data_IF_491124867881
#
_entry.id   IF_491124867881
#
_cell.length_a   1.000
_cell.length_b   1.000
_cell.length_c   1.000
_cell.angle_alpha   90.00
_cell.angle_beta   90.00
_cell.angle_gamma   90.00
#
_symmetry.space_group_name_H-M   'P 1'
#
loop_
_entity.id
_entity.type
_entity.pdbx_description
1 polymer ?
#
# COMPACT_ATOMS: atom_id res chain seq x y z
N UNK A 1 -15.52 -1.56 -12.88
CA UNK A 1 -16.02 -1.34 -12.36
C UNK A 1 -16.94 -2.30 -11.03
N UNK A 2 -16.36 -2.03 -9.60
CA UNK A 2 -17.54 -2.63 -8.63
C UNK A 2 -18.89 -2.66 -8.93
N UNK A 3 -19.15 -4.00 -8.96
CA UNK A 3 -21.13 -4.07 -8.83
C UNK A 3 -21.37 -4.57 -7.64
N UNK A 4 -22.97 -4.52 -7.05
CA UNK A 4 -23.56 -5.06 -6.20
C UNK A 4 -22.33 -5.15 -4.47
N UNK A 5 -21.66 -3.79 -4.46
CA UNK A 5 -21.01 -3.86 -3.37
C UNK A 5 -21.63 -4.01 -2.21
N UNK A 6 -21.95 -5.18 -0.91
CA UNK A 6 -22.29 -4.75 0.49
C UNK A 6 -21.06 -5.30 1.15
N UNK A 7 -20.99 -4.16 2.05
CA UNK A 7 -19.93 -3.91 3.31
C UNK A 7 -20.12 -3.50 4.09
N UNK A 8 -20.13 -3.54 5.23
CA UNK A 8 -20.23 -3.80 6.91
C UNK A 8 -18.98 -3.49 7.73
N UNK A 9 -18.15 -2.97 7.89
CA UNK A 9 -17.08 -2.71 8.81
C UNK A 9 -17.61 -1.75 10.11
N UNK A 10 -16.71 -2.33 11.38
CA UNK A 10 -16.43 -1.85 12.76
C UNK A 10 -14.74 -1.47 12.73
N UNK A 11 -14.87 -0.80 14.20
CA UNK A 11 -14.11 -0.02 14.47
C UNK A 11 -13.08 -1.45 15.40
N UNK A 12 -12.10 -1.06 14.88
CA UNK A 12 -11.24 -2.24 15.56
C UNK A 12 -10.59 -3.89 14.51
N UNK A 13 -11.67 -3.79 13.44
CA UNK A 13 -11.69 -4.80 12.38
C UNK A 13 -10.20 -4.62 11.64
N UNK A 14 -9.33 -5.84 11.40
CA UNK A 14 -8.71 -5.81 10.68
C UNK A 14 -9.37 -6.77 8.86
N UNK A 15 -9.20 -6.13 7.89
CA UNK A 15 -10.03 -6.54 7.09
C UNK A 15 -8.69 -6.63 6.04
N UNK A 16 -8.87 -8.04 4.98
CA UNK A 16 -7.74 -8.05 3.62
C UNK A 16 -9.17 -7.95 2.54
N UNK A 17 -8.44 -6.97 1.59
CA UNK A 17 -8.81 -7.01 0.07
C UNK A 17 -8.04 -7.78 -1.14
N UNK A 18 -8.67 -8.97 -1.02
CA UNK A 18 -7.23 -9.86 -2.23
C UNK A 18 -8.11 -10.07 -3.41
N UNK A 19 -7.40 -10.11 -4.39
CA UNK A 19 -7.92 -10.44 -6.05
C UNK A 19 -6.67 -10.06 -6.55
N UNK A 20 -6.95 -10.37 -7.88
CA UNK A 20 -5.99 -10.04 -9.08
C UNK A 20 -5.54 -8.31 -9.30
N UNK A 21 -4.73 -8.02 -9.79
CA UNK A 21 -4.39 -7.10 -10.30
C UNK A 21 -5.74 -6.21 -11.16
N UNK A 22 -5.75 -5.15 -11.40
CA UNK A 22 -7.07 -4.67 -12.20
C UNK A 22 -8.51 -5.10 -11.57
N UNK A 23 -8.57 -5.87 -10.20
CA UNK A 23 -9.96 -6.46 -10.08
C UNK A 23 -11.11 -5.05 -9.67
N UNK A 24 -10.08 -4.05 -9.47
CA UNK A 24 -10.76 -2.70 -8.23
C UNK A 24 -10.54 -2.50 -6.83
N UNK A 25 -9.65 -3.16 -6.38
CA UNK A 25 -9.31 -3.16 -4.60
C UNK A 25 -8.63 -1.53 -4.35
N UNK A 26 -8.12 -1.22 -5.64
CA UNK A 26 -7.53 0.11 -4.95
C UNK A 26 -8.76 1.23 -5.57
N UNK A 27 -9.60 0.78 -6.31
CA UNK A 27 -10.72 1.66 -6.69
C UNK A 27 -11.70 1.65 -5.52
N UNK A 28 -12.23 0.86 -5.04
CA UNK A 28 -12.76 0.70 -3.47
C UNK A 28 -12.17 1.76 -2.56
N UNK A 29 -10.30 1.74 -2.53
CA UNK A 29 -10.44 2.83 -1.40
C UNK A 29 -9.95 3.80 -1.68
N UNK A 30 -9.83 4.38 -3.29
CA UNK A 30 -9.96 5.55 -3.63
C UNK A 30 -11.78 6.47 -3.47
N UNK A 31 -12.77 5.25 -3.51
CA UNK A 31 -14.31 5.52 -3.24
C UNK A 31 -14.18 6.38 -2.01
N UNK A 32 -13.92 5.08 -1.13
CA UNK A 32 -13.72 5.35 0.32
C UNK A 32 -13.41 6.71 0.87
N UNK A 33 -12.29 7.29 0.24
CA UNK A 33 -11.86 8.96 0.50
C UNK A 33 -12.36 9.87 -0.64
N UNK A 34 -13.26 9.34 -0.99
CA UNK A 34 -13.66 10.54 -2.59
C UNK A 34 -12.46 10.72 -3.29
N UNK A 35 -11.75 9.87 -4.04
CA UNK A 35 -11.16 10.24 -5.31
C UNK A 35 -12.07 10.47 -6.33
N UNK A 36 -12.95 8.70 -6.12
CA UNK A 36 -13.46 8.13 -7.07
C UNK A 36 -15.00 8.33 -6.78
N UNK A 37 -16.17 8.71 -7.30
CA UNK A 37 -17.70 8.78 -7.30
C UNK A 37 -18.04 7.61 -7.49
N UNK A 38 -19.60 7.34 -6.50
CA UNK A 38 -20.11 6.22 -6.65
C UNK A 38 -21.08 6.67 -7.62
N UNK A 39 -21.80 6.02 -8.51
CA UNK A 39 -22.49 5.89 -9.68
C UNK A 39 -24.23 5.84 -9.25
N UNK A 40 -24.01 4.60 -8.03
CA UNK A 40 -25.38 4.06 -7.68
C UNK A 40 -25.17 3.46 -6.51
N UNK A 41 -26.25 3.10 -5.52
CA UNK A 41 -26.35 2.92 -4.21
C UNK A 41 -26.16 3.70 -3.52
N UNK A 42 -26.06 3.51 -2.01
CA UNK A 42 -25.63 3.86 -0.74
C UNK A 42 -24.40 3.16 -0.25
N UNK A 43 -23.75 4.83 0.02
CA UNK A 43 -22.70 4.83 0.54
C UNK A 43 -22.37 5.49 1.96
N UNK A 44 -21.87 5.25 3.28
CA UNK A 44 -21.73 5.73 4.00
C UNK A 44 -20.40 5.67 4.66
N UNK A 45 -19.32 6.69 5.20
CA UNK A 45 -17.92 6.11 5.57
C UNK A 45 -17.96 6.90 7.24
N UNK A 46 -17.86 6.26 7.96
CA UNK A 46 -18.45 7.08 9.56
C UNK A 46 -19.76 7.78 9.43
N UNK A 47 -20.17 9.11 9.39
CA UNK A 47 -21.41 10.07 9.28
C UNK A 47 -21.82 10.53 8.11
N UNK A 48 -20.72 10.49 7.19
CA UNK A 48 -20.63 11.10 5.60
C UNK A 48 -21.46 10.37 4.88
N UNK A 49 -22.37 10.61 4.69
CA UNK A 49 -23.14 10.07 3.03
C UNK A 49 -21.99 10.39 1.87
N UNK A 50 -21.56 9.11 1.16
CA UNK A 50 -21.22 9.40 0.16
C UNK A 50 -21.50 10.28 -1.12
N UNK A 51 -22.85 9.52 -1.19
CA UNK A 51 -23.84 9.99 -2.37
C UNK A 51 -24.01 11.97 -2.38
N UNK A 52 -23.67 11.93 -1.08
CA UNK A 52 -24.19 13.50 -0.99
C UNK A 52 -23.34 14.49 -0.17
N UNK A 53 -22.03 14.14 -0.30
CA UNK A 53 -21.49 14.80 0.56
C UNK A 53 -20.88 15.81 -0.21
N UNK A 54 -20.74 17.22 0.27
CA UNK A 54 -20.05 18.23 -0.34
C UNK A 54 -18.60 18.31 -0.42
N UNK A 55 -18.30 18.80 -1.57
CA UNK A 55 -16.36 18.96 -1.76
C UNK A 55 -15.82 19.62 -0.35
N UNK A 56 -16.36 20.82 0.18
CA UNK A 56 -16.07 21.27 1.34
C UNK A 56 -15.89 20.30 2.68
N UNK A 57 -16.41 19.51 2.48
CA UNK A 57 -16.79 18.20 3.80
C UNK A 57 -15.33 17.12 3.36
N UNK A 58 -15.11 16.77 2.39
CA UNK A 58 -14.50 15.85 1.77
C UNK A 58 -13.37 16.21 2.49
N UNK A 59 -12.32 17.40 2.71
CA UNK A 59 -11.10 17.13 3.62
C UNK A 59 -11.50 16.89 5.05
N UNK A 60 -12.43 16.96 5.75
CA UNK A 60 -12.72 16.72 7.05
C UNK A 60 -12.94 14.76 7.18
N UNK A 61 -13.53 14.50 6.26
CA UNK A 61 -13.64 12.96 5.97
C UNK A 61 -12.41 12.45 6.00
N UNK A 62 -11.47 13.13 4.99
CA UNK A 62 -10.03 12.77 5.09
C UNK A 62 -9.16 13.15 6.11
N UNK A 63 -9.30 13.76 6.84
CA UNK A 63 -8.80 13.99 7.90
C UNK A 63 -8.94 12.63 9.16
N UNK A 64 -9.96 12.11 9.11
CA UNK A 64 -10.66 10.88 10.26
C UNK A 64 -10.21 9.38 9.10
N UNK A 65 -9.78 9.98 8.52
CA UNK A 65 -8.69 8.76 7.76
C UNK A 65 -7.35 8.56 7.36
N UNK A 66 -6.35 7.54 7.43
CA UNK A 66 -4.78 7.43 7.48
C UNK A 66 -4.59 6.28 6.33
N UNK A 67 -3.89 6.75 4.85
CA UNK A 67 -3.30 6.44 4.06
C UNK A 67 -2.42 6.09 3.89
N UNK A 68 -2.10 4.51 3.33
CA UNK A 68 -1.04 3.76 3.15
C UNK A 68 -0.88 3.44 1.95
N UNK A 69 -0.16 4.19 1.32
CA UNK A 69 0.46 3.98 -0.47
C UNK A 69 1.32 2.87 -0.46
N UNK A 70 1.42 2.34 -1.80
CA UNK A 70 2.58 1.35 -2.01
C UNK A 70 3.42 2.03 -2.53
N UNK A 71 3.59 2.95 -2.75
CA UNK A 71 4.55 4.12 -3.59
C UNK A 71 5.32 5.17 -2.38
N UNK A 72 5.09 4.91 -1.26
CA UNK A 72 5.56 5.90 0.31
C UNK A 72 4.97 7.26 -0.25
N UNK A 73 5.48 8.05 -1.61
CA UNK A 73 4.81 9.61 -1.57
C UNK A 73 5.16 10.29 -0.28
N UNK A 74 6.35 10.21 -0.19
CA UNK A 74 6.97 11.24 0.99
C UNK A 74 7.90 12.16 0.01
N UNK A 75 7.83 13.29 0.26
CA UNK A 75 8.39 14.48 0.07
C UNK A 75 10.11 14.41 -0.30
N UNK A 76 10.31 14.06 -0.82
CA UNK A 76 12.10 14.28 -0.78
C UNK A 76 13.43 14.84 -0.54
N UNK A 77 12.28 15.70 -0.79
CA UNK A 77 13.36 17.40 -0.55
C UNK A 77 13.23 18.12 1.08
N UNK A 78 12.41 17.38 2.14
CA UNK A 78 12.12 17.10 3.13
C UNK A 78 12.99 16.17 4.12
N UNK A 79 13.31 16.22 5.42
CA UNK A 79 13.63 15.07 6.47
C UNK A 79 11.91 14.56 6.81
N UNK A 80 11.90 13.50 7.85
CA UNK A 80 10.81 12.74 7.81
C UNK A 80 10.21 13.63 9.58
N UNK A 81 10.76 14.15 9.76
CA UNK A 81 9.77 15.61 10.54
C UNK A 81 9.47 16.27 9.79
N UNK A 82 9.71 17.43 9.06
CA UNK A 82 9.35 17.84 8.42
C UNK A 82 7.89 17.20 7.14
N UNK A 83 7.99 15.91 6.66
CA UNK A 83 7.37 15.24 6.09
C UNK A 83 6.25 15.04 6.94
N UNK A 84 6.10 15.16 8.36
CA UNK A 84 5.10 14.83 9.18
C UNK A 84 4.22 16.12 9.43
N UNK A 85 5.54 16.87 9.71
CA UNK A 85 4.91 18.15 10.22
C UNK A 85 4.44 18.70 8.76
N UNK A 86 4.66 18.78 7.77
CA UNK A 86 3.96 19.29 6.50
C UNK A 86 2.48 18.94 7.01
N UNK A 87 1.91 17.68 7.06
CA UNK A 87 0.73 17.15 6.93
C UNK A 87 -0.11 17.68 8.15
N UNK A 88 0.46 17.87 9.38
CA UNK A 88 -0.23 18.66 10.12
C UNK A 88 -0.78 19.90 10.27
N UNK A 89 0.42 20.78 9.31
CA UNK A 89 0.28 21.91 9.44
C UNK A 89 -0.97 22.15 8.16
N UNK A 90 -1.01 21.32 7.50
CA UNK A 90 -2.36 21.23 6.31
C UNK A 90 -3.32 20.64 6.69
N UNK A 91 -3.63 20.23 7.94
CA UNK A 91 -4.87 19.52 8.43
C UNK A 91 -4.87 20.18 9.72
N UNK A 92 -4.29 21.91 10.00
CA UNK A 92 -5.08 22.62 10.61
C UNK A 92 -4.20 22.74 12.35
N UNK A 93 -3.04 21.81 12.47
CA UNK A 93 -2.51 22.17 13.74
C UNK A 93 -1.58 23.46 13.22
N UNK A 94 -1.22 24.50 14.18
CA UNK A 94 -0.83 25.53 14.41
C UNK A 94 0.01 25.95 15.51
N UNK A 95 -0.09 25.20 16.69
CA UNK A 95 0.97 25.18 17.65
C UNK A 95 1.98 23.98 17.40
N UNK A 96 3.18 25.06 17.50
CA UNK A 96 4.78 24.48 17.35
C UNK A 96 4.68 23.47 18.33
N UNK A 97 4.55 23.50 19.70
CA UNK A 97 4.58 22.41 20.44
C UNK A 97 4.72 21.44 20.36
N UNK A 98 2.50 21.56 20.11
CA UNK A 98 2.15 20.12 19.92
C UNK A 98 1.91 19.77 18.43
N UNK A 99 2.55 20.03 17.34
CA UNK A 99 3.10 19.33 16.66
C UNK A 99 4.48 18.95 16.52
N UNK A 100 5.12 18.75 17.33
CA UNK A 100 6.79 18.51 17.50
C UNK A 100 6.41 17.18 18.47
N UNK A 101 5.40 17.19 19.65
CA UNK A 101 4.99 16.41 20.61
C UNK A 101 4.15 15.16 19.88
N UNK A 102 3.40 15.59 18.61
CA UNK A 102 3.12 14.13 17.93
C UNK A 102 3.65 13.77 17.22
N UNK A 103 4.49 14.26 16.52
CA UNK A 103 5.16 13.89 15.75
C UNK A 103 6.27 12.71 16.39
N UNK A 104 7.40 12.99 17.79
CA UNK A 104 7.55 12.49 18.43
C UNK A 104 6.63 10.99 18.85
N UNK A 105 5.42 11.57 19.02
CA UNK A 105 4.23 10.36 19.54
C UNK A 105 4.31 9.51 18.39
N UNK A 106 4.05 9.12 17.11
CA UNK A 106 3.82 8.79 16.18
C UNK A 106 4.57 8.07 15.67
N UNK A 107 6.10 8.68 15.61
CA UNK A 107 7.58 8.01 15.12
C UNK A 107 7.77 6.96 16.42
N UNK A 108 8.06 7.12 17.35
CA UNK A 108 7.59 6.27 18.85
C UNK A 108 6.54 4.58 18.27
N UNK A 109 5.26 5.15 18.08
CA UNK A 109 4.40 4.31 17.37
C UNK A 109 4.59 3.48 16.57
N UNK A 110 5.64 3.28 15.80
CA UNK A 110 6.21 2.97 14.28
C UNK A 110 7.62 2.57 14.25
N UNK A 111 8.20 3.08 16.08
CA UNK A 111 10.03 2.65 15.85
C UNK A 111 10.80 3.41 15.46
N UNK A 112 10.34 4.55 15.14
CA UNK A 112 11.20 5.33 14.42
C UNK A 112 11.66 6.65 15.23
N UNK A 113 12.25 6.81 16.05
CA UNK A 113 11.99 8.07 17.41
C UNK A 113 13.17 8.51 17.34
N UNK A 114 14.32 7.84 16.64
CA UNK A 114 15.60 8.33 16.48
C UNK A 114 15.79 8.49 14.78
N UNK A 115 15.23 8.74 13.59
CA UNK A 115 14.87 9.12 12.18
C UNK A 115 14.53 9.88 11.90
N UNK A 116 13.95 11.26 12.80
CA UNK A 116 12.87 12.45 12.37
C UNK A 116 14.03 13.21 11.43
N UNK A 117 15.33 13.08 11.91
CA UNK A 117 16.25 14.28 10.85
C UNK A 117 16.62 13.39 9.74
N UNK A 118 16.48 12.49 9.62
CA UNK A 118 16.78 11.89 8.08
C UNK A 118 15.82 12.25 6.92
N UNK A 119 16.49 12.34 5.72
CA UNK A 119 16.13 12.59 4.67
C UNK A 119 15.29 11.07 4.15
N UNK A 120 14.46 10.62 3.73
CA UNK A 120 13.48 9.51 2.95
C UNK A 120 14.82 8.89 1.83
N UNK A 121 15.45 9.34 1.22
CA UNK A 121 16.36 8.88 0.48
C UNK A 121 17.58 7.88 1.66
N UNK A 122 17.63 8.17 2.75
CA UNK A 122 18.32 7.92 3.53
C UNK A 122 18.12 6.68 4.34
N UNK A 123 16.88 6.04 4.33
CA UNK A 123 15.99 4.99 4.86
C UNK A 123 15.97 3.89 3.42
N UNK A 124 15.76 2.89 4.47
CA UNK A 124 15.52 1.61 3.69
C UNK A 124 13.81 1.74 3.65
N UNK A 125 13.53 0.50 2.44
CA UNK A 125 11.91 0.52 2.19
C UNK A 125 10.84 0.38 2.77
N UNK A 126 11.97 -0.80 4.15
CA UNK A 126 10.93 -0.81 5.73
C UNK A 126 10.90 0.21 6.39
N UNK A 127 11.95 0.83 6.22
CA UNK A 127 11.80 2.39 7.11
C UNK A 127 10.99 3.60 6.67
N UNK A 128 11.22 3.51 5.43
CA UNK A 128 10.15 4.56 4.12
C UNK A 128 8.32 3.85 5.10
N UNK A 129 8.32 2.70 4.41
CA UNK A 129 7.12 2.40 5.07
C UNK A 129 6.21 2.45 6.30
N UNK A 130 7.32 2.39 7.47
CA UNK A 130 6.96 3.27 8.91
C UNK A 130 6.60 4.24 9.18
N UNK A 131 7.49 5.09 8.29
CA UNK A 131 7.17 6.67 8.16
C UNK A 131 5.77 6.57 7.60
N UNK A 132 5.48 6.14 6.24
CA UNK A 132 4.03 6.09 5.89
C UNK A 132 2.78 6.28 6.71
N UNK A 133 3.52 5.20 7.49
CA UNK A 133 2.36 4.87 8.28
C UNK A 133 2.34 5.55 9.88
N UNK A 134 3.20 6.31 10.19
CA UNK A 134 3.33 7.20 11.30
C UNK A 134 2.42 8.68 10.49
N UNK A 135 2.70 8.71 9.19
CA UNK A 135 2.04 9.94 8.39
C UNK A 135 0.66 9.67 8.58
N UNK A 136 0.02 8.30 8.18
CA UNK A 136 -1.23 7.92 8.30
C UNK A 136 -1.87 8.46 9.83
N UNK A 137 -0.82 8.30 11.00
CA UNK A 137 -1.62 7.98 12.41
C UNK A 137 -1.09 9.38 12.68
N UNK A 138 -1.39 10.46 12.20
CA UNK A 138 -1.22 11.77 12.48
C UNK A 138 -2.10 12.25 13.59
N UNK A 139 -3.68 12.01 12.68
CA UNK A 139 -4.64 12.58 13.23
C UNK A 139 -5.20 11.97 13.76
N UNK A 140 -4.76 10.60 14.44
CA UNK A 140 -5.50 9.73 14.84
C UNK A 140 -7.14 8.93 14.42
N UNK A 141 -6.62 8.23 13.27
CA UNK A 141 -7.66 8.10 12.16
C UNK A 141 -8.92 7.05 13.04
N UNK A 142 -9.73 6.96 12.23
CA UNK A 142 -10.93 5.61 12.63
C UNK A 142 -10.83 4.76 11.61
N UNK A 143 -10.34 5.23 10.55
CA UNK A 143 -9.87 4.23 9.21
C UNK A 143 -8.46 3.97 8.77
N UNK A 144 -8.16 3.25 8.87
CA UNK A 144 -6.58 3.33 7.70
C UNK A 144 -6.94 2.41 6.89
N UNK A 145 -6.76 3.54 5.62
CA UNK A 145 -6.78 2.10 4.43
C UNK A 145 -5.33 1.86 3.82
N UNK A 146 -4.66 1.00 3.53
CA UNK A 146 -3.13 0.51 2.92
C UNK A 146 -3.68 -0.17 1.52
N UNK A 147 -3.25 0.25 0.80
CA UNK A 147 -3.45 0.29 -0.84
C UNK A 147 -1.48 -0.63 -1.04
N UNK A 148 -1.97 -2.15 -0.80
CA UNK A 148 -0.13 -2.91 -1.15
C UNK A 148 0.63 -2.48 -0.13
N UNK A 149 0.32 -2.59 1.15
CA UNK A 149 1.78 -1.41 1.98
C UNK A 149 3.19 -2.52 2.25
N UNK A 150 2.81 -3.66 1.77
CA UNK A 150 4.05 -4.67 1.69
C UNK A 150 4.81 -5.08 0.19
N UNK A 151 4.16 -4.85 -0.57
CA UNK A 151 4.46 -4.66 -2.17
C UNK A 151 5.67 -4.55 -2.32
N UNK A 152 6.47 -3.59 -2.22
CA UNK A 152 7.88 -3.65 -2.53
C UNK A 152 8.61 -3.79 -1.26
N UNK A 153 8.52 -4.68 -0.77
CA UNK A 153 9.36 -5.19 0.96
C UNK A 153 9.83 -6.73 0.80
N UNK A 154 10.90 -6.87 1.46
CA UNK A 154 10.69 -8.45 2.05
C UNK A 154 10.14 -9.27 2.48
N UNK A 155 9.98 -10.33 2.44
CA UNK A 155 8.69 -11.25 3.16
C UNK A 155 8.67 -10.77 4.73
N UNK A 156 9.87 -10.61 5.04
CA UNK A 156 10.27 -10.30 6.87
C UNK A 156 10.00 -8.98 7.18
N UNK A 157 10.45 -7.89 6.26
CA UNK A 157 10.12 -6.65 6.55
C UNK A 157 8.41 -6.13 6.23
N UNK A 158 7.66 -6.91 5.21
CA UNK A 158 6.43 -7.09 5.09
C UNK A 158 5.60 -7.71 6.58
N UNK A 159 6.00 -8.80 7.04
CA UNK A 159 4.97 -9.28 8.04
C UNK A 159 5.49 -8.58 9.46
N UNK A 160 6.42 -7.79 9.47
CA UNK A 160 6.60 -6.30 10.68
C UNK A 160 5.80 -5.11 10.24
N UNK A 161 5.50 -4.94 9.06
CA UNK A 161 4.31 -3.91 8.68
C UNK A 161 2.87 -4.51 8.65
N UNK A 162 2.72 -5.79 8.72
CA UNK A 162 1.35 -6.12 9.04
C UNK A 162 1.11 -6.54 10.35
N UNK A 163 2.06 -6.86 10.96
CA UNK A 163 2.22 -6.47 12.18
C UNK A 163 2.03 -5.33 13.32
N UNK A 164 2.33 -4.61 12.64
CA UNK A 164 2.52 -2.96 12.70
C UNK A 164 0.91 -2.37 12.34
N UNK A 165 0.16 -2.87 11.45
CA UNK A 165 -1.38 -2.61 11.32
C UNK A 165 -2.41 -3.33 12.25
N UNK A 166 -2.05 -4.52 12.38
CA UNK A 166 -2.53 -5.40 13.21
C UNK A 166 -2.50 -4.41 14.93
N UNK A 167 -1.32 -3.95 15.10
CA UNK A 167 -1.55 -3.46 16.66
C UNK A 167 -2.36 -2.14 16.18
N UNK A 168 -2.49 -1.57 15.54
CA UNK A 168 -3.18 -0.67 15.33
C UNK A 168 -4.65 -0.85 15.53
N UNK A 169 -4.99 -1.69 14.57
CA UNK A 169 -6.41 -2.24 14.94
C UNK A 169 -6.99 -2.69 15.68
N UNK A 170 -6.46 -3.18 16.59
CA UNK A 170 -6.49 -3.60 17.88
C UNK A 170 -6.36 -2.67 18.88
N UNK A 171 -6.50 -1.31 18.46
CA UNK A 171 -6.08 -0.47 19.46
C UNK A 171 -7.04 0.67 19.14
N UNK A 172 -8.25 0.15 18.43
CA UNK A 172 -9.45 0.76 17.85
C UNK A 172 -9.56 0.88 16.60
N UNK A 173 -8.98 1.25 15.41
CA UNK A 173 -8.78 1.83 14.31
C UNK A 173 -9.57 0.34 13.27
N UNK A 174 -10.00 0.86 12.61
CA UNK A 174 -10.66 -0.14 11.36
C UNK A 174 -9.63 -0.26 10.16
N UNK A 175 -9.04 -0.88 10.02
CA UNK A 175 -7.90 -1.45 9.31
C UNK A 175 -8.30 -2.19 8.10
N UNK A 176 -8.51 -1.36 6.39
CA UNK A 176 -8.54 -2.53 5.25
C UNK A 176 -7.30 -1.92 4.43
N UNK A 177 -6.81 -3.31 4.29
CA UNK A 177 -5.32 -3.49 3.68
C UNK A 177 -5.88 -4.41 2.17
N UNK A 178 -4.93 -3.78 0.92
CA UNK A 178 -4.94 -4.72 -0.28
C UNK A 178 -4.18 -5.51 -0.17
N UNK A 179 -3.66 -6.74 -0.29
CA UNK A 179 -2.89 -7.36 -0.91
C UNK A 179 -3.20 -8.77 -1.83
N UNK A 180 -1.88 -9.24 -2.45
CA UNK A 180 -2.02 -10.32 -3.32
C UNK A 180 -1.00 -11.46 -3.01
N UNK A 181 -0.68 -11.14 -1.32
CA UNK A 181 0.12 -11.98 -0.86
C UNK A 181 -0.68 -12.83 -0.17
N UNK A 182 -1.03 -13.90 -0.08
CA UNK A 182 -2.05 -14.59 0.71
C UNK A 182 -1.57 -15.40 2.15
N UNK A 183 0.03 -15.82 1.65
CA UNK A 183 0.42 -15.91 3.12
C UNK A 183 0.33 -15.25 4.50
N UNK A 184 0.01 -13.98 4.13
CA UNK A 184 0.36 -13.18 5.04
C UNK A 184 -1.16 -13.29 5.83
N UNK A 185 -2.00 -13.67 5.35
CA UNK A 185 -3.62 -13.94 5.56
C UNK A 185 -3.52 -15.10 6.61
N UNK A 186 -2.60 -16.15 6.05
CA UNK A 186 -2.64 -17.72 7.28
C UNK A 186 -1.71 -16.91 8.46
N UNK A 187 -0.75 -15.79 8.26
CA UNK A 187 0.43 -15.75 9.33
C UNK A 187 -0.68 -14.38 10.57
N UNK A 188 -1.67 -13.38 10.22
CA UNK A 188 -2.35 -12.49 10.37
C UNK A 188 -3.54 -12.58 10.04
N UNK A 189 -4.40 -13.30 10.79
CA UNK A 189 -6.00 -13.47 10.87
C UNK A 189 -6.80 -12.04 10.51
N UNK A 190 -7.80 -11.96 10.23
CA UNK A 190 -8.91 -10.83 9.64
C UNK A 190 -9.70 -10.96 8.70
N UNK A 191 -10.71 -10.42 8.72
CA UNK A 191 -11.93 -11.01 7.45
C UNK A 191 -11.50 -10.76 6.19
N UNK A 192 -11.83 -11.56 5.48
CA UNK A 192 -11.38 -11.54 4.02
C UNK A 192 -12.37 -11.20 2.67
N UNK A 193 -11.98 -9.91 2.33
CA UNK A 193 -12.83 -10.26 1.01
C UNK A 193 -12.33 -10.67 -0.53
N UNK A 194 -12.80 -11.41 -1.41
CA UNK A 194 -12.30 -11.17 -2.56
C UNK A 194 -12.90 -10.22 -3.76
N UNK A 195 -12.30 -9.77 -4.22
CA UNK A 195 -12.66 -9.08 -5.13
C UNK A 195 -12.05 -9.79 -7.07
N UNK A 196 -13.73 -10.25 -7.06
CA UNK A 196 -13.38 -10.89 -8.46
C UNK A 196 -14.38 -10.94 -9.55
N UNK A 197 -14.51 -10.91 -10.57
CA UNK A 197 -15.64 -10.36 -11.60
C UNK A 197 -16.83 -9.50 -11.38
N UNK A 198 -15.95 -8.20 -10.86
CA UNK A 198 -16.77 -7.05 -10.55
C UNK A 198 -17.40 -7.16 -9.07
N UNK A 199 -16.95 -7.90 -8.55
CA UNK A 199 -17.91 -7.98 -7.39
C UNK A 199 -16.99 -8.65 -6.01
N UNK A 200 -17.47 -8.45 -4.81
CA UNK A 200 -16.89 -8.35 -3.53
C UNK A 200 -17.50 -9.42 -2.85
N UNK A 201 -17.32 -10.37 -2.41
CA UNK A 201 -17.44 -11.67 -1.68
C UNK A 201 -16.23 -11.32 -0.32
N UNK A 202 -17.32 -12.20 0.47
CA UNK A 202 -16.27 -12.31 2.06
C UNK A 202 -16.18 -13.97 1.66
N UNK A 203 -14.83 -14.16 1.91
CA UNK A 203 -14.31 -15.85 1.83
C UNK A 203 -13.24 -15.66 3.12
N UNK A 204 -13.75 -15.09 4.17
CA UNK A 204 -12.95 -15.24 5.43
C UNK A 204 -12.84 -16.91 6.05
N UNK A 205 -13.58 -17.65 5.84
CA UNK A 205 -13.52 -18.94 6.29
C UNK A 205 -12.66 -19.90 5.53
N UNK A 206 -12.35 -19.38 4.06
CA UNK A 206 -11.27 -20.57 3.10
C UNK A 206 -9.85 -20.14 3.92
N UNK A 207 -9.59 -18.97 4.65
CA UNK A 207 -7.93 -18.83 5.11
C UNK A 207 -8.27 -18.77 6.60
N UNK A 208 -9.96 -19.45 7.70
CA UNK A 208 -9.24 -19.72 9.13
C UNK A 208 -9.29 -21.19 9.17
N UNK A 209 -9.65 -21.98 7.95
CA UNK A 209 -9.95 -23.73 8.27
C UNK A 209 -8.36 -24.05 7.58
N UNK A 210 -7.79 -24.83 8.27
CA UNK A 210 -6.51 -25.12 7.95
C UNK A 210 -6.25 -26.38 7.08
N UNK A 211 -7.68 -27.23 7.17
CA UNK A 211 -8.28 -28.46 6.47
C UNK A 211 -8.89 -28.01 5.07
N UNK A 212 -8.98 -26.73 4.77
CA UNK A 212 -9.14 -26.05 3.42
C UNK A 212 -8.03 -25.61 2.35
N UNK A 213 -7.26 -24.63 2.87
CA UNK A 213 -6.25 -24.37 2.63
C UNK A 213 -5.51 -25.61 1.70
N UNK A 214 -5.61 -27.18 1.75
CA UNK A 214 -4.70 -28.25 1.22
C UNK A 214 -5.16 -28.68 -0.26
N UNK A 215 -6.72 -27.82 -0.66
CA UNK A 215 -7.08 -28.12 -1.29
C UNK A 215 -6.57 -27.43 -3.13
N UNK A 216 -6.22 -28.36 -4.09
CA UNK A 216 -4.87 -27.18 -4.92
C UNK A 216 -6.39 -26.61 -5.38
N UNK A 217 -6.02 -24.97 -5.43
CA UNK A 217 -6.46 -23.93 -5.81
C UNK A 217 -6.35 -24.66 -7.28
N UNK A 218 -6.59 -24.34 -8.59
CA UNK A 218 -6.17 -24.75 -9.94
C UNK A 218 -5.76 -23.52 -10.71
N UNK A 219 -4.48 -23.49 -9.98
CA UNK A 219 -3.32 -22.02 -10.98
C UNK A 219 -3.42 -22.69 -12.50
N UNK A 220 -4.56 -21.70 -12.75
CA UNK A 220 -4.45 -21.55 -14.54
C UNK A 220 -2.82 -21.10 -14.92
N UNK A 221 -2.44 -22.01 -15.20
CA UNK A 221 -1.05 -21.72 -15.53
C UNK A 221 -1.08 -20.95 -17.30
N UNK A 222 -0.69 -19.36 -17.09
CA UNK A 222 -0.05 -18.74 -17.94
C UNK A 222 1.39 -19.12 -17.91
N UNK A 223 1.78 -20.07 -18.96
CA UNK A 223 3.00 -20.22 -19.05
C UNK A 223 3.28 -19.23 -20.40
N UNK A 224 4.11 -18.12 -19.86
CA UNK A 224 4.71 -17.46 -20.70
C UNK A 224 5.57 -18.86 -21.64
N UNK A 225 5.05 -18.58 -22.42
CA UNK A 225 6.17 -19.13 -24.23
C UNK A 225 7.06 -18.20 -24.56
N UNK A 226 8.47 -18.49 -23.53
CA UNK A 226 9.14 -17.79 -24.30
C UNK A 226 9.80 -18.64 -25.56
N UNK A 227 9.67 -18.14 -26.31
CA UNK A 227 10.40 -18.55 -27.71
C UNK A 227 11.39 -18.46 -27.73
N UNK A 228 12.57 -19.20 -27.69
CA UNK A 228 14.00 -19.64 -27.85
C UNK A 228 14.02 -19.49 -28.92
N UNK A 229 14.74 -18.40 -29.29
CA UNK A 229 15.40 -17.81 -30.83
C UNK A 229 16.46 -18.85 -31.07
N UNK A 230 16.55 -19.92 -31.71
CA UNK A 230 17.90 -20.52 -31.29
C UNK A 230 18.70 -19.56 -32.58
N UNK A 231 20.17 -19.04 -32.50
CA UNK A 231 20.97 -18.42 -33.47
C UNK A 231 21.98 -19.16 -33.26
N UNK A 232 21.71 -19.89 -34.74
CA UNK A 232 22.63 -20.83 -35.26
C UNK A 232 23.99 -19.75 -35.60
N UNK A 233 25.12 -19.66 -35.10
CA UNK A 233 26.52 -19.02 -35.42
C UNK A 233 26.74 -20.27 -36.68
N UNK A 234 26.87 -19.27 -37.50
CA UNK A 234 27.66 -19.50 -38.83
C UNK A 234 29.12 -19.09 -38.86
N UNK A 235 30.23 -19.90 -38.47
CA UNK A 235 31.84 -19.32 -38.23
C UNK A 235 32.03 -18.61 -39.90
N UNK A 236 32.52 -17.76 -40.19
CA UNK A 236 33.30 -17.49 -41.50
C UNK A 236 34.30 -16.94 -40.79
N UNK A 237 35.79 -17.34 -41.31
CA UNK A 237 36.96 -17.28 -41.18
C UNK A 237 37.50 -16.52 -42.27
N UNK A 238 37.98 -15.09 -42.29
CA UNK A 238 38.65 -14.51 -43.30
C UNK A 238 39.68 -13.93 -42.66
N UNK A 239 41.30 -14.54 -43.13
CA UNK A 239 42.58 -13.96 -42.90
C UNK A 239 43.10 -12.64 -43.29
N UNK A 240 44.08 -12.58 -42.79
CA UNK A 240 44.89 -11.19 -42.82
C UNK A 240 45.18 -10.89 -44.10
N UNK A 241 45.58 -9.04 -44.17
CA UNK A 241 46.29 -8.69 -44.38
C UNK A 241 46.93 -7.45 -43.95
N UNK A 242 48.29 -7.26 -43.83
CA UNK A 242 49.28 -6.24 -43.35
C UNK A 242 49.29 -5.55 -44.37
N UNK A 243 49.25 -3.82 -43.96
CA UNK A 243 50.25 -2.78 -44.00
C UNK A 243 49.87 -1.61 -43.48
N UNK A 244 50.63 -0.87 -43.39
CA UNK A 244 52.28 -0.09 -43.43
C UNK A 244 52.02 1.05 -43.27
N UNK A 245 52.66 1.49 -42.73
CA UNK A 245 53.81 3.08 -42.69
C UNK A 245 52.60 4.36 -42.74
N UNK A 246 53.35 4.75 -41.31
CA UNK A 246 54.00 6.12 -41.47
C UNK A 246 52.81 7.86 -41.24
N UNK A 247 53.34 8.66 -40.24
CA UNK A 247 54.09 9.43 -40.32
C UNK A 247 53.34 11.10 -40.52
N UNK A 248 53.59 11.76 -39.01
CA UNK A 248 54.02 12.58 -39.34
C UNK A 248 53.10 13.74 -38.96
N UNK A 249 53.42 14.16 -38.08
CA UNK A 249 52.82 15.85 -37.31
C UNK A 249 51.99 16.81 -38.23
N UNK A 250 51.68 17.76 -37.35
CA UNK A 250 51.55 19.01 -36.28
C UNK A 250 50.81 18.73 -34.99
#
# INVERSE_FOLDING_TARGET
MLDEVNLEFHPGEFVYLIGKVGSGKTSLLKTIYCELDISQGDARVLDYDLMRIKQRHIPQLRRRLGIVFKDFQLLTDRTVAENLAFVLKATGWKNKAEIEERINQVLRLVGMENKGYKMPVELSGGEQQRIVIARAMLNSPQIILADEPTGNLDVETGRRIVKLLQDISAAGSLVLMTTHNLHLLQEFPGRVFRCEDHRLTEVTDEFIDPTRLNSPTQEDGDAEDVEEEDADAEDEVVEDEENGSDAQEE
#
